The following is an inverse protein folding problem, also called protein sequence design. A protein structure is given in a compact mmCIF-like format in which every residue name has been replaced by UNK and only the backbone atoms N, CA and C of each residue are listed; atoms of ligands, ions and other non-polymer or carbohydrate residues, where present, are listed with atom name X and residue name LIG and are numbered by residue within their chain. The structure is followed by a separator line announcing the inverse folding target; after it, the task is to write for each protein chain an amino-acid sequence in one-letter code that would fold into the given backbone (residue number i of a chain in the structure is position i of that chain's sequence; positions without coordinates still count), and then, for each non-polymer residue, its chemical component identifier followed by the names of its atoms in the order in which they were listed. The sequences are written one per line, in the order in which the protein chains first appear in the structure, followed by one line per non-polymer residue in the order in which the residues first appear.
data_IF_658047976855
#
_entry.id   IF_658047976855
#
_cell.length_a   1.000
_cell.length_b   1.000
_cell.length_c   1.000
_cell.angle_alpha   90.00
_cell.angle_beta   90.00
_cell.angle_gamma   90.00
#
_symmetry.space_group_name_H-M   'P 1'
#
loop_
_entity.id
_entity.type
_entity.pdbx_description
1 polymer ?
#
# COMPACT_ATOMS: atom_id res chain seq x y z
N UNK A 1 17.67 39.77 4.78
CA UNK A 1 16.64 40.80 4.21
C UNK A 1 15.88 40.36 2.77
N UNK A 2 14.42 39.95 2.85
CA UNK A 2 14.23 39.94 1.82
C UNK A 2 12.99 39.00 2.15
N UNK A 3 11.80 39.50 2.48
CA UNK A 3 10.61 39.26 3.17
C UNK A 3 9.57 39.43 1.63
N UNK A 4 8.66 38.24 1.60
CA UNK A 4 7.16 38.45 0.86
C UNK A 4 6.38 37.15 1.60
N UNK A 5 5.17 38.23 2.62
CA UNK A 5 4.13 38.22 2.78
C UNK A 5 3.44 37.32 1.62
N UNK A 6 3.12 36.57 2.20
CA UNK A 6 1.71 35.85 2.15
C UNK A 6 0.68 36.11 3.02
N UNK A 7 -0.38 36.87 2.26
CA UNK A 7 -1.59 37.38 2.60
C UNK A 7 -2.62 36.93 3.53
N UNK A 8 -3.58 36.79 4.67
CA UNK A 8 -4.91 36.16 5.17
C UNK A 8 -5.25 36.48 3.74
N UNK A 9 -6.60 35.88 3.64
CA UNK A 9 -8.05 35.97 3.36
C UNK A 9 -8.85 34.48 2.69
N UNK A 10 -9.45 34.34 3.91
CA UNK A 10 -11.15 33.93 3.35
C UNK A 10 -11.59 32.88 3.32
N UNK A 11 -12.50 32.29 4.20
CA UNK A 11 -14.40 32.03 4.08
C UNK A 11 -14.04 30.71 4.20
N UNK A 12 -14.79 29.92 5.55
CA UNK A 12 -16.11 29.48 5.08
C UNK A 12 -16.19 28.70 4.06
N UNK A 13 -16.34 27.61 4.05
CA UNK A 13 -17.24 26.43 2.77
C UNK A 13 -18.38 25.93 3.58
N UNK A 14 -19.40 26.38 3.71
CA UNK A 14 -20.66 25.49 3.98
C UNK A 14 -20.57 24.61 2.88
N UNK A 15 -20.95 23.40 2.74
CA UNK A 15 -21.39 22.25 2.10
C UNK A 15 -22.48 22.14 1.80
N UNK A 16 -23.06 22.53 0.76
CA UNK A 16 -24.58 21.84 0.49
C UNK A 16 -24.58 20.80 -0.22
N UNK A 17 -25.51 19.86 0.66
CA UNK A 17 -26.06 18.36 0.59
C UNK A 17 -27.24 18.94 -0.57
N UNK A 18 -26.78 18.28 -1.77
CA UNK A 18 -27.33 18.39 -3.39
C UNK A 18 -28.21 16.54 -3.01
N UNK A 19 -29.53 16.36 -2.31
CA UNK A 19 -30.06 15.09 -2.33
C UNK A 19 -30.61 14.30 -3.58
N UNK A 20 -30.85 12.85 -3.25
CA UNK A 20 -31.15 11.81 -4.43
C UNK A 20 -32.22 12.15 -5.37
N UNK A 21 -32.40 12.13 -6.62
CA UNK A 21 -33.60 12.13 -7.32
C UNK A 21 -34.22 10.37 -7.71
N UNK A 22 -34.93 10.41 -7.24
CA UNK A 22 -36.03 9.27 -7.03
C UNK A 22 -36.78 9.69 -8.23
N UNK A 23 -36.88 8.03 -9.52
CA UNK A 23 -37.80 7.75 -9.71
C UNK A 23 -38.31 8.56 -11.57
N UNK A 24 -38.10 7.37 -12.60
CA UNK A 24 -39.25 6.93 -12.88
C UNK A 24 -39.06 4.95 -13.80
N UNK A 25 -39.76 4.82 -14.10
CA UNK A 25 -40.04 3.24 -14.74
C UNK A 25 -41.01 3.34 -15.64
N UNK A 26 -40.77 2.45 -16.58
CA UNK A 26 -41.86 1.98 -17.68
C UNK A 26 -42.35 2.43 -18.80
N UNK A 27 -41.75 1.53 -19.88
CA UNK A 27 -42.26 1.81 -21.26
C UNK A 27 -41.85 0.46 -22.05
N UNK A 28 -42.35 -0.34 -22.27
CA UNK A 28 -42.01 -1.25 -22.94
C UNK A 28 -42.30 -1.19 -24.58
N UNK A 29 -42.19 -1.83 -25.74
CA UNK A 29 -42.25 -2.47 -27.00
C UNK A 29 -41.42 -2.08 -28.19
N UNK A 30 -40.80 -3.45 -28.58
CA UNK A 30 -40.35 -3.30 -29.67
C UNK A 30 -39.18 -4.85 -29.87
N UNK A 31 -39.70 -6.25 -29.88
CA UNK A 31 -40.45 -6.78 -30.75
C UNK A 31 -39.53 -7.07 -32.10
N UNK A 32 -38.70 -8.39 -31.14
CA UNK A 32 -38.28 -9.01 -32.47
C UNK A 32 -37.93 -10.85 -32.30
N UNK A 33 -38.95 -11.55 -32.59
CA UNK A 33 -39.04 -12.95 -32.24
C UNK A 33 -37.73 -13.58 -33.23
N UNK A 34 -36.53 -14.63 -32.44
CA UNK A 34 -35.64 -15.11 -33.49
C UNK A 34 -35.83 -16.38 -32.89
N UNK A 35 -36.03 -17.14 -34.06
CA UNK A 35 -36.45 -18.11 -34.49
C UNK A 35 -35.73 -19.42 -34.06
N UNK A 36 -35.81 -20.12 -33.15
CA UNK A 36 -35.38 -21.33 -32.50
C UNK A 36 -36.05 -22.45 -33.51
N UNK A 37 -35.72 -23.32 -34.55
CA UNK A 37 -36.85 -24.73 -34.46
C UNK A 37 -35.78 -25.67 -33.49
N UNK A 38 -36.79 -26.04 -32.67
CA UNK A 38 -36.76 -27.57 -31.88
C UNK A 38 -37.41 -28.59 -32.12
N UNK A 39 -37.09 -29.53 -32.76
CA UNK A 39 -38.02 -30.93 -33.57
C UNK A 39 -38.50 -31.56 -31.80
N UNK A 40 -39.47 -32.38 -31.80
CA UNK A 40 -39.90 -33.00 -30.45
C UNK A 40 -39.44 -34.51 -30.49
N UNK A 41 -38.74 -34.91 -29.45
CA UNK A 41 -38.86 -36.82 -29.02
C UNK A 41 -39.03 -36.89 -27.80
N UNK A 42 -39.60 -38.19 -27.48
CA UNK A 42 -40.22 -38.52 -26.28
C UNK A 42 -39.34 -38.69 -24.73
N UNK A 43 -40.36 -39.06 -23.83
CA UNK A 43 -40.08 -39.12 -22.34
C UNK A 43 -39.55 -40.65 -21.79
N UNK A 44 -38.57 -40.61 -21.28
CA UNK A 44 -37.94 -41.56 -20.29
C UNK A 44 -37.57 -41.17 -19.00
N UNK A 45 -38.58 -41.75 -18.25
CA UNK A 45 -38.62 -41.02 -16.49
C UNK A 45 -37.56 -42.32 -16.16
N UNK A 46 -36.30 -42.01 -15.59
CA UNK A 46 -35.56 -42.46 -14.49
C UNK A 46 -35.44 -41.26 -13.14
N UNK A 47 -35.62 -41.60 -12.58
CA UNK A 47 -35.61 -40.77 -10.83
C UNK A 47 -34.37 -41.09 -10.62
N UNK A 48 -33.69 -39.97 -10.69
CA UNK A 48 -32.55 -40.15 -10.17
C UNK A 48 -32.55 -39.29 -8.84
N UNK A 49 -32.43 -39.53 -7.06
CA UNK A 49 -32.48 -39.61 -6.04
C UNK A 49 -32.28 -37.62 -5.82
N UNK A 50 -32.66 -37.01 -4.84
CA UNK A 50 -32.85 -35.68 -4.64
C UNK A 50 -31.11 -35.76 -3.85
N UNK A 51 -30.47 -35.23 -4.58
CA UNK A 51 -29.06 -35.01 -3.57
C UNK A 51 -29.50 -33.68 -2.38
N UNK A 52 -29.37 -33.51 -1.69
CA UNK A 52 -29.64 -32.92 -0.58
C UNK A 52 -28.83 -31.26 -0.94
N UNK A 53 -29.69 -30.21 -1.29
CA UNK A 53 -29.03 -29.17 -0.70
C UNK A 53 -27.67 -28.82 -0.56
N UNK A 54 -26.77 -28.75 -1.14
CA UNK A 54 -25.25 -28.37 -0.21
C UNK A 54 -25.41 -27.30 0.42
N UNK A 55 -25.52 -27.30 1.46
CA UNK A 55 -25.40 -25.77 2.12
C UNK A 55 -24.34 -25.74 1.75
N UNK A 56 -23.82 -24.12 1.22
CA UNK A 56 -22.70 -23.07 1.83
C UNK A 56 -22.19 -23.03 2.59
N UNK A 57 -21.29 -24.53 2.86
CA UNK A 57 -20.38 -24.41 4.10
C UNK A 57 -19.65 -22.96 4.03
N UNK A 58 -19.72 -21.81 4.31
CA UNK A 58 -18.79 -20.90 4.90
C UNK A 58 -17.81 -21.11 5.28
N UNK A 59 -16.64 -21.13 4.61
CA UNK A 59 -14.97 -22.11 5.28
C UNK A 59 -14.78 -20.85 6.28
N UNK A 60 -14.62 -21.54 7.25
CA UNK A 60 -13.96 -20.44 8.67
C UNK A 60 -12.84 -19.87 8.06
N UNK A 61 -13.31 -18.35 7.69
CA UNK A 61 -12.20 -17.65 7.80
C UNK A 61 -11.22 -17.90 8.76
N UNK A 62 -9.77 -18.50 9.20
CA UNK A 62 -8.97 -18.91 9.81
C UNK A 62 -8.66 -17.55 9.99
N UNK A 63 -8.93 -16.68 11.50
CA UNK A 63 -8.73 -15.53 12.79
C UNK A 63 -7.43 -15.89 12.95
N UNK A 64 -5.96 -15.70 12.50
CA UNK A 64 -5.21 -16.06 13.37
C UNK A 64 -5.32 -15.00 14.37
N UNK A 65 -5.20 -15.08 15.91
CA UNK A 65 -4.96 -14.14 17.03
C UNK A 65 -3.87 -13.95 16.75
N UNK A 66 -3.30 -13.01 16.59
CA UNK A 66 -1.79 -11.96 16.75
C UNK A 66 -2.29 -11.49 17.81
N UNK A 67 -1.41 -11.50 18.61
CA UNK A 67 -1.16 -10.50 19.67
C UNK A 67 -0.68 -8.91 19.24
N UNK A 68 -1.40 -8.11 20.07
CA UNK A 68 -0.21 -6.49 19.43
C UNK A 68 0.87 -6.37 19.29
N UNK A 69 1.47 -7.22 19.82
CA UNK A 69 3.21 -7.09 20.27
C UNK A 69 3.42 -7.60 18.74
N UNK A 70 2.79 -8.77 18.31
CA UNK A 70 3.45 -9.21 17.15
C UNK A 70 3.77 -8.56 15.55
N UNK A 71 2.32 -7.57 16.25
CA UNK A 71 2.02 -6.24 15.05
C UNK A 71 3.02 -5.39 15.03
N UNK A 72 3.71 -5.06 16.43
CA UNK A 72 4.45 -3.85 16.95
C UNK A 72 5.79 -4.58 16.16
N UNK A 73 6.33 -5.88 15.56
CA UNK A 73 7.35 -6.32 15.65
C UNK A 73 7.36 -6.79 13.83
N UNK A 74 6.68 -6.21 13.06
CA UNK A 74 6.36 -5.86 11.83
C UNK A 74 7.13 -5.10 11.42
N UNK A 75 7.47 -5.11 10.32
CA UNK A 75 8.06 -4.18 9.15
C UNK A 75 6.99 -2.66 8.59
N UNK A 76 7.68 -1.62 8.85
CA UNK A 76 6.63 -0.08 8.61
C UNK A 76 5.66 -0.44 7.35
N UNK A 77 6.21 -0.96 6.53
CA UNK A 77 4.81 -1.23 5.37
C UNK A 77 3.86 -2.07 5.92
N UNK A 78 3.77 -3.18 6.52
CA UNK A 78 2.91 -4.72 7.39
C UNK A 78 2.33 -3.77 7.96
N UNK A 79 3.18 -3.04 8.76
CA UNK A 79 2.36 -2.20 9.94
C UNK A 79 1.18 -1.38 9.76
N UNK A 80 1.45 -0.41 8.53
CA UNK A 80 0.25 0.40 7.66
C UNK A 80 -0.55 0.02 7.04
N UNK A 81 -0.23 -0.99 6.24
CA UNK A 81 -1.45 -2.57 5.77
C UNK A 81 -2.14 -2.89 6.68
N UNK A 82 -1.50 -3.27 8.18
CA UNK A 82 -2.94 -4.15 9.21
C UNK A 82 -3.50 -2.69 9.59
N UNK A 83 -3.36 -1.68 9.69
CA UNK A 83 -4.20 -0.50 9.93
C UNK A 83 -5.06 0.15 9.02
N UNK A 84 -4.66 -0.08 7.88
CA UNK A 84 -5.50 0.13 6.69
C UNK A 84 -6.65 -1.07 6.55
N UNK A 85 -6.28 -2.34 6.50
CA UNK A 85 -7.26 -3.55 6.82
C UNK A 85 -8.39 -3.16 7.30
N UNK A 86 -7.81 -2.98 8.83
CA UNK A 86 -8.54 -2.55 10.23
C UNK A 86 -9.66 -1.34 9.84
N UNK A 87 -9.64 -0.06 9.40
CA UNK A 87 -9.82 1.25 9.17
C UNK A 87 -10.01 1.21 7.62
N UNK A 88 -10.43 0.32 6.56
CA UNK A 88 -10.48 0.28 5.28
C UNK A 88 -11.94 1.40 5.07
N UNK A 89 -12.80 1.02 5.99
CA UNK A 89 -14.43 1.55 5.25
C UNK A 89 -14.33 2.93 5.99
N UNK A 90 -13.41 3.33 6.44
CA UNK A 90 -13.67 4.93 7.43
C UNK A 90 -12.07 5.67 6.85
N UNK A 91 -11.67 5.16 6.55
CA UNK A 91 -9.91 5.44 5.88
C UNK A 91 -9.51 5.51 4.50
N UNK A 92 -10.20 4.96 4.25
CA UNK A 92 -10.13 4.86 2.34
C UNK A 92 -9.38 6.01 1.63
N UNK A 93 -10.31 6.90 1.82
CA UNK A 93 -9.62 8.34 1.26
C UNK A 93 -8.47 9.00 1.38
N UNK A 94 -8.02 8.60 2.53
CA UNK A 94 -6.90 9.15 3.54
C UNK A 94 -5.61 8.07 3.28
N UNK A 95 -5.92 6.92 2.91
CA UNK A 95 -4.89 5.75 2.20
C UNK A 95 -3.53 6.70 1.65
N UNK A 96 -3.46 7.73 0.78
CA UNK A 96 -2.51 8.41 0.00
C UNK A 96 -1.70 9.02 1.87
N UNK A 97 -2.26 9.54 2.51
CA UNK A 97 -1.93 10.05 3.80
C UNK A 97 -0.47 9.17 4.86
N UNK A 98 -1.23 7.95 4.81
CA UNK A 98 -0.58 6.92 5.28
C UNK A 98 0.67 6.32 4.75
N UNK A 99 0.64 6.28 3.11
CA UNK A 99 1.23 6.24 2.39
C UNK A 99 2.52 6.90 2.74
N UNK A 100 2.31 8.23 2.97
CA UNK A 100 3.20 8.99 3.34
C UNK A 100 3.89 9.72 4.19
N UNK A 101 3.24 8.56 5.54
CA UNK A 101 3.53 9.07 7.16
C UNK A 101 4.80 7.52 6.99
N UNK A 102 4.57 6.46 5.91
CA UNK A 102 5.23 5.16 6.25
C UNK A 102 6.53 5.99 5.84
N UNK A 103 6.40 6.73 4.06
CA UNK A 103 7.79 7.41 3.80
C UNK A 103 8.72 8.31 4.48
N UNK A 104 8.20 8.75 5.14
CA UNK A 104 8.49 9.95 5.91
C UNK A 104 9.48 8.95 7.03
N UNK A 105 8.48 8.02 7.57
CA UNK A 105 9.45 7.39 8.77
C UNK A 105 10.32 6.71 8.22
N UNK A 106 10.81 6.03 6.93
CA UNK A 106 11.37 5.50 6.58
C UNK A 106 12.83 5.85 6.11
N UNK A 107 12.35 7.22 5.57
CA UNK A 107 13.44 7.95 5.10
C UNK A 107 14.12 8.51 7.31
N UNK A 108 13.65 9.02 7.94
CA UNK A 108 14.35 9.18 8.74
C UNK A 108 15.34 8.10 9.80
N UNK A 109 14.53 6.76 9.33
CA UNK A 109 15.35 5.61 10.03
C UNK A 109 16.43 5.24 9.05
N UNK A 110 17.59 5.43 9.19
CA UNK A 110 18.86 5.72 8.60
C UNK A 110 19.71 4.24 8.76
N UNK A 111 19.20 3.78 10.19
CA UNK A 111 19.50 1.93 10.50
C UNK A 111 19.25 1.31 9.40
N UNK A 112 17.72 1.56 9.45
CA UNK A 112 16.88 -0.07 9.13
C UNK A 112 16.29 0.52 7.83
N UNK A 113 15.78 1.37 7.46
CA UNK A 113 15.12 1.65 6.19
C UNK A 113 14.01 1.40 6.33
N UNK A 114 13.65 0.81 5.03
CA UNK A 114 12.17 0.26 4.84
C UNK A 114 12.13 -0.73 5.56
N UNK A 115 13.20 -1.65 6.14
CA UNK A 115 13.15 -2.90 7.54
C UNK A 115 12.57 -2.36 8.47
N UNK A 116 13.21 -1.11 8.85
CA UNK A 116 12.25 -0.54 9.86
C UNK A 116 11.48 -1.11 11.02
N UNK A 117 11.17 -1.35 12.05
CA UNK A 117 10.04 -1.46 12.77
C UNK A 117 9.82 -0.56 13.77
N UNK A 118 10.40 0.37 14.77
CA UNK A 118 10.34 1.37 15.43
C UNK A 118 11.46 2.51 15.53
N UNK A 119 11.00 3.60 15.85
CA UNK A 119 12.06 4.99 15.68
C UNK A 119 12.49 4.82 17.39
N UNK A 120 13.36 5.61 17.63
CA UNK A 120 14.16 5.36 18.77
C UNK A 120 13.60 7.00 19.27
N UNK A 121 13.42 7.60 20.79
CA UNK A 121 12.86 8.79 21.14
C UNK A 121 13.39 9.65 20.37
N UNK A 122 14.79 10.27 20.19
CA UNK A 122 15.01 11.04 19.68
C UNK A 122 14.61 11.81 17.96
N UNK A 123 14.54 10.36 17.34
CA UNK A 123 13.98 9.83 15.65
C UNK A 123 12.20 10.14 15.74
N UNK A 124 11.68 9.89 16.93
CA UNK A 124 10.20 10.02 17.22
C UNK A 124 10.15 11.45 16.84
N UNK A 125 10.33 12.57 17.98
CA UNK A 125 10.60 13.74 18.02
C UNK A 125 10.98 14.36 16.90
N UNK A 126 11.91 14.42 16.19
CA UNK A 126 11.74 14.39 15.03
C UNK A 126 10.63 14.09 14.05
N UNK A 127 10.43 13.30 13.49
CA UNK A 127 8.99 12.96 12.84
C UNK A 127 7.59 13.46 13.20
N UNK A 128 7.49 13.86 14.38
CA UNK A 128 6.60 14.53 15.05
C UNK A 128 6.56 15.86 14.73
N UNK A 129 8.03 16.51 14.53
CA UNK A 129 7.70 18.01 13.77
C UNK A 129 7.54 17.92 13.06
N UNK A 130 7.52 17.08 11.81
CA UNK A 130 6.93 17.58 10.48
C UNK A 130 5.72 17.27 10.33
N UNK A 131 5.00 16.45 11.09
CA UNK A 131 3.52 16.62 11.20
C UNK A 131 2.93 17.85 12.11
N UNK A 132 3.79 19.48 11.89
CA UNK A 132 3.13 19.90 13.12
C UNK A 132 2.80 19.73 14.54
N UNK A 133 2.95 18.21 14.78
CA UNK A 133 2.66 17.88 16.46
C UNK A 133 3.88 18.65 16.75
N UNK A 134 3.79 19.59 16.84
CA UNK A 134 5.01 20.10 18.29
C UNK A 134 4.72 20.07 19.57
N UNK A 135 5.34 19.00 19.95
CA UNK A 135 5.31 18.82 21.30
C UNK A 135 6.96 19.53 22.44
N UNK A 136 6.38 20.26 22.95
CA UNK A 136 7.77 19.75 24.07
C UNK A 136 8.78 18.57 24.82
N UNK A 137 10.08 18.33 24.48
CA UNK A 137 10.17 17.13 24.83
C UNK A 137 9.81 16.51 26.22
N UNK A 138 8.91 17.30 27.28
CA UNK A 138 8.15 16.48 27.95
C UNK A 138 6.64 16.49 27.98
N UNK A 139 5.70 16.64 27.02
CA UNK A 139 4.53 16.75 26.39
C UNK A 139 4.55 15.89 25.71
N UNK A 140 5.56 15.40 24.49
CA UNK A 140 6.04 14.59 23.97
C UNK A 140 6.19 12.82 24.62
N UNK A 141 6.90 12.84 25.92
CA UNK A 141 7.34 11.94 26.55
C UNK A 141 5.63 11.19 27.53
N UNK A 142 5.17 11.95 27.24
CA UNK A 142 2.97 11.57 27.82
C UNK A 142 2.40 11.74 26.50
N UNK A 143 2.72 12.35 25.44
CA UNK A 143 2.02 11.28 24.12
C UNK A 143 2.28 10.36 24.23
N UNK A 144 3.51 9.93 24.41
CA UNK A 144 4.02 8.45 23.95
C UNK A 144 3.52 7.46 25.14
N UNK A 145 3.74 8.40 26.15
CA UNK A 145 2.86 7.66 27.03
C UNK A 145 1.63 7.17 27.33
N UNK A 146 1.06 7.88 26.92
CA UNK A 146 -0.78 7.82 26.33
C UNK A 146 -1.18 6.60 25.23
N UNK A 147 -0.07 6.94 24.13
CA UNK A 147 -0.38 5.84 22.94
C UNK A 147 0.58 4.72 23.14
N UNK A 148 1.26 4.56 23.79
CA UNK A 148 2.52 3.38 24.39
C UNK A 148 1.95 2.35 25.15
N UNK A 149 1.00 1.68 24.79
CA UNK A 149 0.67 0.53 25.63
C UNK A 149 1.45 -0.23 26.62
N UNK A 150 3.20 -0.48 25.84
CA UNK A 150 4.09 -1.45 26.32
C UNK A 150 5.32 -0.76 26.74
N UNK A 151 4.89 0.53 26.92
CA UNK A 151 6.43 1.37 27.56
C UNK A 151 7.23 1.33 26.79
N UNK A 152 7.53 0.85 26.08
CA UNK A 152 8.89 0.83 25.20
C UNK A 152 9.61 2.49 24.81
N UNK A 153 10.64 3.03 25.02
CA UNK A 153 10.76 4.28 24.90
C UNK A 153 11.11 4.25 23.25
N UNK A 154 9.83 3.67 22.21
CA UNK A 154 10.45 3.64 20.92
C UNK A 154 8.94 3.55 20.28
N UNK A 155 8.87 4.98 19.19
CA UNK A 155 7.43 4.74 18.47
C UNK A 155 7.33 3.70 17.02
N UNK A 156 6.54 2.93 17.23
CA UNK A 156 6.13 2.08 15.92
C UNK A 156 5.42 3.27 15.05
N UNK A 157 5.10 2.71 14.15
CA UNK A 157 4.09 3.46 12.81
C UNK A 157 2.47 3.52 13.26
N UNK A 158 2.00 2.12 13.77
CA UNK A 158 0.83 2.00 13.88
C UNK A 158 0.05 2.26 14.98
N UNK A 159 1.51 2.24 16.20
CA UNK A 159 1.24 3.75 17.43
C UNK A 159 0.81 5.34 17.18
N UNK A 160 1.72 5.92 16.14
CA UNK A 160 1.42 6.92 15.43
C UNK A 160 0.03 7.11 14.87
N UNK A 161 -0.61 6.01 14.40
CA UNK A 161 -1.55 6.63 13.34
C UNK A 161 -2.67 5.80 14.27
N UNK A 162 -2.62 5.37 15.35
CA UNK A 162 -3.86 4.89 16.06
C UNK A 162 -4.14 6.63 16.68
N UNK A 163 -2.53 6.93 17.16
CA UNK A 163 -3.37 8.57 17.83
C UNK A 163 -3.92 9.61 16.56
N UNK A 164 -3.17 9.73 15.20
CA UNK A 164 -3.31 10.61 14.21
C UNK A 164 -4.96 10.58 14.10
N UNK A 165 -5.75 9.45 13.80
CA UNK A 165 -6.75 8.97 13.42
C UNK A 165 -7.85 8.58 14.96
N UNK A 166 -7.13 8.73 16.17
CA UNK A 166 -7.76 8.99 17.22
C UNK A 166 -8.69 7.20 17.60
N UNK A 167 -7.92 6.47 16.77
CA UNK A 167 -8.27 5.08 16.64
C UNK A 167 -8.52 3.98 18.37
N UNK A 168 -8.22 2.97 18.74
CA UNK A 168 -8.50 2.11 19.54
C UNK A 168 -7.90 0.95 19.27
N UNK A 169 -6.97 0.17 19.85
CA UNK A 169 -6.48 -1.08 19.75
C UNK A 169 -7.33 -1.91 19.65
N UNK A 170 -7.99 -1.98 20.85
CA UNK A 170 -8.89 -3.02 21.07
C UNK A 170 -10.38 -2.99 20.23
N UNK A 171 -10.39 -1.91 19.09
CA UNK A 171 -11.75 -1.77 17.89
C UNK A 171 -10.43 -2.25 16.48
N UNK A 172 -9.32 -1.94 16.69
CA UNK A 172 -8.42 -2.79 15.28
C UNK A 172 -8.30 -4.00 15.50
N UNK A 173 -7.58 -4.61 16.84
CA UNK A 173 -7.25 -6.47 16.85
C UNK A 173 -8.78 -6.84 16.74
N UNK A 174 -10.16 -6.17 17.17
CA UNK A 174 -11.44 -7.35 16.94
C UNK A 174 -11.32 -7.46 15.36
N UNK A 175 -11.59 -6.53 14.14
CA UNK A 175 -11.66 -6.07 13.07
C UNK A 175 -11.08 -7.36 12.41
N UNK A 176 -11.85 -8.46 10.98
CA UNK A 176 -10.58 -9.31 10.74
C UNK A 176 -9.76 -8.99 9.70
N UNK A 177 -8.62 -9.36 9.81
CA UNK A 177 -7.17 -9.51 8.75
C UNK A 177 -7.38 -10.67 7.54
N UNK A 178 -7.23 -10.39 7.17
CA UNK A 178 -7.48 -10.76 5.31
C UNK A 178 -6.32 -11.59 5.31
N UNK A 179 -5.51 -12.60 5.82
CA UNK A 179 -4.01 -13.28 4.90
C UNK A 179 -4.27 -14.31 3.87
N UNK A 180 -4.93 -13.75 2.45
CA UNK A 180 -5.13 -14.13 1.39
C UNK A 180 -3.98 -14.80 1.10
N UNK A 181 -3.79 -16.28 0.41
CA UNK A 181 -2.79 -16.64 -0.61
C UNK A 181 -2.24 -15.72 -1.88
N UNK A 182 -3.54 -15.25 -2.49
CA UNK A 182 -3.07 -14.71 -3.47
C UNK A 182 -2.43 -13.07 -3.19
N UNK A 183 -2.54 -12.85 -2.03
CA UNK A 183 -2.30 -11.42 -1.55
C UNK A 183 -0.76 -11.62 -1.07
N UNK A 184 -0.20 -12.85 -0.46
CA UNK A 184 1.12 -13.38 -0.04
C UNK A 184 2.21 -13.46 -2.04
N UNK A 185 0.99 -14.13 -3.00
CA UNK A 185 1.86 -14.25 -3.57
C UNK A 185 2.10 -12.97 -4.86
N UNK A 186 1.19 -11.96 -4.76
CA UNK A 186 1.50 -10.33 -5.35
C UNK A 186 2.47 -9.65 -4.64
N UNK A 187 2.30 -10.04 -3.21
CA UNK A 187 3.78 -9.67 -2.33
C UNK A 187 5.10 -10.27 -2.68
N UNK A 188 5.40 -11.90 -2.93
CA UNK A 188 6.38 -12.36 -3.38
C UNK A 188 6.42 -11.84 -4.93
N UNK A 189 5.94 -11.42 -5.65
CA UNK A 189 5.89 -10.85 -7.19
C UNK A 189 6.33 -8.83 -6.88
N UNK A 190 5.94 -8.83 -6.12
CA UNK A 190 6.57 -6.90 -6.03
C UNK A 190 8.12 -7.35 -5.00
N UNK A 191 8.39 -8.45 -4.52
CA UNK A 191 9.65 -7.94 -4.22
C UNK A 191 10.89 -8.95 -5.22
N UNK A 192 9.95 -9.72 -5.92
CA UNK A 192 11.04 -9.47 -7.48
C UNK A 192 11.27 -8.74 -8.10
N UNK A 193 10.37 -7.52 -8.14
CA UNK A 193 10.33 -6.09 -8.85
C UNK A 193 11.37 -5.34 -8.26
N UNK A 194 11.60 -5.57 -6.74
CA UNK A 194 12.66 -4.57 -6.04
C UNK A 194 14.11 -5.34 -6.11
N UNK A 195 14.01 -6.82 -5.92
CA UNK A 195 15.41 -7.23 -6.19
C UNK A 195 16.28 -6.45 -7.88
N UNK A 196 15.27 -6.66 -8.84
CA UNK A 196 15.48 -6.64 -9.99
C UNK A 196 16.00 -4.85 -9.82
N UNK A 197 15.49 -3.62 -9.31
CA UNK A 197 15.60 -1.75 -9.27
C UNK A 197 17.10 -2.29 -8.33
N UNK A 198 17.13 -2.97 -7.10
CA UNK A 198 18.49 -3.14 -6.42
C UNK A 198 19.49 -3.45 -6.86
N UNK A 199 19.63 -4.19 -7.68
CA UNK A 199 20.41 -4.76 -8.78
C UNK A 199 20.84 -3.56 -10.27
N UNK A 200 19.62 -2.88 -10.58
CA UNK A 200 20.13 -1.81 -11.29
C UNK A 200 21.08 -0.54 -10.77
N UNK A 201 20.74 -0.21 -9.58
CA UNK A 201 20.82 0.89 -8.60
C UNK A 201 22.54 0.35 -7.98
N UNK A 202 22.86 -0.54 -7.29
CA UNK A 202 23.80 -1.03 -6.98
C UNK A 202 24.66 -1.17 -8.14
N UNK A 203 24.60 -1.49 -9.79
CA UNK A 203 25.90 -1.22 -10.59
C UNK A 203 25.63 0.21 -11.47
N UNK A 204 24.67 1.05 -10.73
CA UNK A 204 24.95 2.25 -11.06
C UNK A 204 25.46 2.65 -10.05
N UNK A 205 25.89 2.60 -8.59
CA UNK A 205 26.40 2.88 -7.96
C UNK A 205 27.79 2.54 -8.14
N UNK A 206 28.26 1.52 -8.57
CA UNK A 206 29.73 1.00 -8.95
C UNK A 206 30.24 1.38 -9.88
N UNK A 207 29.20 2.11 -10.90
CA UNK A 207 29.88 2.59 -12.01
C UNK A 207 30.10 4.14 -12.05
N UNK A 208 29.03 4.88 -11.41
CA UNK A 208 29.49 6.26 -10.44
C UNK A 208 30.75 6.33 -9.68
N UNK A 209 30.62 5.12 -8.80
CA UNK A 209 32.11 5.48 -7.72
C UNK A 209 33.21 5.40 -9.42
N UNK A 210 33.33 4.86 -10.08
CA UNK A 210 34.40 3.93 -11.44
C UNK A 210 34.31 5.53 -11.92
N UNK A 211 33.18 6.60 -12.38
CA UNK A 211 33.21 7.14 -12.98
C UNK A 211 33.71 8.11 -12.57
N UNK A 212 34.04 8.37 -11.31
CA UNK A 212 34.47 9.73 -10.53
C UNK A 212 35.58 9.97 -11.01
N UNK A 213 36.53 9.21 -11.29
CA UNK A 213 38.22 8.97 -11.51
C UNK A 213 38.41 9.75 -12.70
N UNK A 214 39.47 9.75 -13.06
CA UNK A 214 40.49 10.23 -14.45
C UNK A 214 41.21 8.93 -15.12
N UNK A 215 41.13 9.56 -16.63
CA UNK A 215 41.67 8.83 -17.85
C UNK A 215 40.79 7.90 -18.24
N UNK A 216 41.05 6.95 -19.16
CA UNK A 216 40.55 5.98 -19.99
C UNK A 216 39.42 5.01 -19.45
N UNK A 217 39.44 4.56 -18.07
CA UNK A 217 38.75 3.61 -17.48
C UNK A 217 38.01 4.70 -16.57
N UNK A 218 37.53 5.88 -16.44
CA UNK A 218 37.04 6.45 -16.27
C UNK A 218 35.91 6.87 -17.30
N UNK A 219 36.76 7.22 -18.35
CA UNK A 219 35.43 7.40 -19.19
C UNK A 219 35.27 6.22 -20.11
N UNK A 220 35.13 4.86 -19.87
CA UNK A 220 35.05 4.15 -20.22
C UNK A 220 33.84 3.73 -18.96
N UNK A 221 33.68 3.99 -17.81
CA UNK A 221 32.59 3.84 -16.97
C UNK A 221 32.02 4.56 -17.17
N UNK A 222 31.66 6.23 -17.53
CA UNK A 222 30.60 7.13 -17.82
C UNK A 222 29.99 6.25 -19.25
N UNK A 223 30.69 5.80 -19.96
CA UNK A 223 30.35 5.14 -21.32
C UNK A 223 29.09 3.69 -21.04
N UNK A 224 29.64 3.03 -19.97
CA UNK A 224 28.89 2.04 -19.91
C UNK A 224 27.54 2.58 -18.45
N UNK A 225 27.81 3.67 -17.72
CA UNK A 225 26.64 4.16 -16.81
C UNK A 225 25.51 4.71 -17.97
N UNK A 226 25.83 5.47 -18.96
CA UNK A 226 24.76 5.87 -20.75
C UNK A 226 24.54 4.24 -21.24
N UNK A 227 25.44 3.83 -21.12
CA UNK A 227 24.75 2.58 -21.67
C UNK A 227 23.82 1.80 -20.85
N UNK A 228 23.69 1.98 -19.48
CA UNK A 228 22.78 1.44 -18.48
C UNK A 228 21.91 1.74 -18.55
N UNK A 229 21.42 3.52 -18.83
CA UNK A 229 20.48 4.09 -19.11
C UNK A 229 19.90 3.94 -20.17
N UNK A 230 20.72 3.30 -20.74
CA UNK A 230 19.60 3.25 -22.91
C UNK A 230 19.38 1.41 -22.62
N UNK A 231 20.14 0.80 -21.87
CA UNK A 231 19.94 -0.67 -21.76
C UNK A 231 18.57 -1.01 -22.02
N UNK A 232 17.86 -2.60 -22.41
CA UNK A 232 16.75 -3.08 -22.19
C UNK A 232 16.12 -3.24 -21.15
N UNK A 233 15.24 -2.65 -20.64
CA UNK A 233 14.58 -2.96 -19.22
C UNK A 233 14.17 -3.62 -19.29
N UNK A 234 14.02 -4.85 -20.44
CA UNK A 234 13.39 -6.12 -20.21
C UNK A 234 13.01 -6.52 -19.15
N UNK A 235 14.13 -7.06 -18.27
CA UNK A 235 14.05 -7.80 -17.09
C UNK A 235 12.63 -7.16 -15.86
N UNK A 236 13.21 -6.11 -15.75
CA UNK A 236 12.33 -5.21 -14.83
C UNK A 236 10.40 -5.05 -15.65
N UNK A 237 10.70 -4.84 -17.01
CA UNK A 237 9.37 -4.73 -17.12
C UNK A 237 8.60 -6.08 -17.65
N UNK A 238 9.17 -7.08 -17.80
CA UNK A 238 8.72 -8.49 -17.17
C UNK A 238 8.10 -8.55 -16.10
N UNK A 239 8.96 -8.06 -14.97
CA UNK A 239 8.71 -8.58 -13.49
C UNK A 239 7.47 -7.52 -12.92
N UNK A 240 7.42 -6.20 -13.68
CA UNK A 240 6.21 -5.03 -13.27
C UNK A 240 4.92 -5.76 -13.88
N UNK A 241 5.07 -6.32 -15.48
CA UNK A 241 4.26 -6.97 -15.87
C UNK A 241 3.38 -8.07 -14.82
N UNK A 242 4.33 -9.24 -14.56
CA UNK A 242 4.38 -10.30 -13.55
C UNK A 242 3.34 -9.78 -12.43
N UNK A 243 4.07 -8.97 -11.82
CA UNK A 243 3.51 -8.09 -10.55
C UNK A 243 1.95 -7.80 -10.89
N UNK A 244 1.90 -7.00 -11.61
CA UNK A 244 0.94 -6.29 -11.95
C UNK A 244 -0.12 -7.17 -12.10
N UNK A 245 0.05 -8.44 -12.99
CA UNK A 245 -0.99 -9.38 -12.84
C UNK A 245 -1.84 -10.08 -11.64
N UNK A 246 -0.40 -10.46 -10.81
CA UNK A 246 -0.62 -11.11 -9.26
C UNK A 246 -1.76 -9.71 -8.57
N UNK A 247 -1.69 -8.87 -8.48
CA UNK A 247 -2.34 -8.00 -7.88
C UNK A 247 -3.28 -7.58 -7.98
N UNK A 248 -3.42 -7.24 -9.90
CA UNK A 248 -4.81 -7.47 -10.60
C UNK A 248 -6.12 -8.49 -9.78
N UNK A 249 -5.27 -10.32 -9.73
CA UNK A 249 -5.91 -10.95 -9.54
C UNK A 249 -6.22 -11.04 -8.18
N UNK A 250 -5.67 -10.68 -7.44
CA UNK A 250 -5.77 -10.19 -5.76
C UNK A 250 -6.50 -9.53 -5.56
N UNK A 251 -6.76 -8.35 -6.22
CA UNK A 251 -8.05 -7.27 -6.51
C UNK A 251 -9.45 -7.71 -7.03
N UNK A 252 -9.16 -8.82 -7.34
CA UNK A 252 -10.18 -9.60 -8.49
C UNK A 252 -10.99 -10.21 -7.27
N UNK A 253 -10.50 -11.14 -6.72
CA UNK A 253 -10.43 -12.54 -5.90
C UNK A 253 -10.73 -12.16 -4.32
N UNK A 254 -9.91 -10.52 -4.20
CA UNK A 254 -10.12 -10.69 -2.35
C UNK A 254 -11.24 -10.56 -1.99
N UNK A 255 -11.26 -10.28 -1.04
CA UNK A 255 -11.81 -10.03 0.32
C UNK A 255 -11.85 -8.75 0.48
N UNK A 256 -13.00 -8.02 0.97
CA UNK A 256 -12.79 -6.40 1.26
C UNK A 256 -12.29 -6.00 2.66
N UNK A 257 -12.03 -7.19 3.80
CA UNK A 257 -11.05 -7.15 4.54
C UNK A 257 -9.43 -7.07 4.51
N UNK A 258 -9.01 -7.27 3.07
CA UNK A 258 -8.14 -6.94 2.27
C UNK A 258 -7.63 -5.99 1.86
N UNK A 259 -8.62 -5.10 1.34
CA UNK A 259 -8.80 -3.85 0.34
C UNK A 259 -7.76 -2.97 1.02
N UNK A 260 -7.16 -2.65 1.81
CA UNK A 260 -6.01 -1.80 2.97
C UNK A 260 -4.59 -2.26 1.98
N UNK A 261 -4.35 -3.86 1.83
CA UNK A 261 -3.18 -4.48 1.34
C UNK A 261 -3.04 -4.24 -0.03
N UNK A 262 -4.34 -4.49 -0.88
CA UNK A 262 -4.53 -4.83 -2.30
C UNK A 262 -4.15 -2.84 -2.79
N UNK A 263 -4.59 -1.75 -1.99
CA UNK A 263 -4.55 -0.64 -2.71
C UNK A 263 -3.33 -0.56 -2.30
N UNK A 264 -2.61 -0.95 -0.90
CA UNK A 264 -0.80 -0.55 -0.78
C UNK A 264 0.26 -1.24 -2.16
N UNK A 265 -0.50 -2.61 -2.42
CA UNK A 265 0.44 -3.45 -3.50
C UNK A 265 0.38 -2.85 -4.80
N UNK A 266 -0.96 -2.22 -5.07
CA UNK A 266 -1.41 -0.71 -6.70
C UNK A 266 -0.54 0.11 -6.21
N UNK A 267 -0.65 1.03 -5.34
CA UNK A 267 0.07 2.25 -4.82
C UNK A 267 1.86 1.90 -5.44
N UNK A 268 2.40 0.56 -4.61
CA UNK A 268 3.95 0.31 -4.53
C UNK A 268 4.17 0.19 -6.29
N UNK A 269 2.89 -0.77 -7.11
CA UNK A 269 3.24 -0.83 -8.10
C UNK A 269 3.12 0.62 -9.49
N UNK A 270 2.50 1.57 -8.94
CA UNK A 270 2.45 2.40 -9.59
C UNK A 270 3.91 3.27 -9.48
N UNK A 271 4.44 3.53 -7.84
CA UNK A 271 5.79 3.67 -7.86
C UNK A 271 6.86 3.28 -8.61
N UNK A 272 6.72 1.84 -8.16
CA UNK A 272 7.47 0.83 -9.21
C UNK A 272 7.76 1.21 -10.66
N UNK A 273 6.30 1.87 -11.47
CA UNK A 273 6.10 1.85 -12.68
C UNK A 273 7.03 3.10 -13.02
N UNK A 274 7.00 4.18 -12.31
CA UNK A 274 7.50 5.41 -12.32
C UNK A 274 9.01 5.48 -12.27
N UNK A 275 9.49 4.24 -11.40
CA UNK A 275 11.46 4.18 -12.11
C UNK A 275 11.58 4.14 -13.61
N UNK A 276 12.43 5.29 -13.55
CA UNK A 276 13.31 4.97 -14.72
C UNK A 276 14.61 5.35 -14.15
N UNK A 277 15.71 3.99 -14.85
CA UNK A 277 17.07 4.82 -14.17
C UNK A 277 17.12 5.96 -15.22
N UNK A 278 17.00 7.20 -14.98
CA UNK A 278 17.31 8.29 -15.36
C UNK A 278 18.68 9.24 -14.23
N UNK A 279 19.74 9.18 -15.25
CA UNK A 279 20.28 10.08 -14.96
C UNK A 279 20.32 11.47 -14.25
N UNK A 280 20.78 12.15 -12.93
CA UNK A 280 20.50 13.14 -12.55
C UNK A 280 19.15 13.28 -12.02
N UNK A 281 18.56 12.57 -11.01
CA UNK A 281 17.33 12.26 -10.22
C UNK A 281 18.42 12.59 -8.38
N UNK A 282 17.92 13.18 -7.18
CA UNK A 282 18.46 13.13 -6.09
C UNK A 282 18.64 11.77 -5.78
N UNK A 283 19.42 11.42 -5.04
CA UNK A 283 19.59 10.37 -4.21
C UNK A 283 17.94 10.70 -2.92
N UNK A 284 17.89 9.74 -2.76
CA UNK A 284 16.62 9.68 -1.65
C UNK A 284 17.89 9.48 -0.64
N UNK A 285 18.70 10.63 -0.16
CA UNK A 285 19.66 10.18 0.80
C UNK A 285 18.97 9.94 2.54
N UNK A 286 19.73 8.70 2.23
CA UNK A 286 19.55 7.49 3.19
C UNK A 286 19.79 8.05 4.67
#
# INVERSE_FOLDING_TARGET
MNGEEWGRSSAHRQRRIRGPARGQCGGDAAGRQIFCNYSPLPPTFTCLPCFPFFFLHTLPSTTVTMEFADVLALPYPDQAKFFLNAFWPELSDRAEEVWNFNNNIVALDHEHGANGKSLDEFKSHMYLEKFELTHTACDLRDVLRAINSENTKRLTLVEFLLFNYEQTIAEMMKRPQAMNDLLKKAELALVAVQKEIDAIEARKAELMKAAEGSGVRAHAAKNELEQLYSADQLPLNQALITAEAAVRRAAREGDQSAAGSIWWQTRTLEEAKKYKPRGGVKSFDC
#
